data_IF_839239726202
#
_entry.id   IF_839239726202
#
_cell.length_a   1.000
_cell.length_b   1.000
_cell.length_c   1.000
_cell.angle_alpha   90.00
_cell.angle_beta   90.00
_cell.angle_gamma   90.00
#
_symmetry.space_group_name_H-M   'P 1'
#
loop_
_entity.id
_entity.type
_entity.pdbx_description
1 polymer ?
#
# COMPACT_ATOMS: atom_id res chain seq x y z
N UNK A 1 -19.16 18.50 3.88
CA UNK A 1 -19.19 19.84 4.08
C UNK A 1 -20.43 20.13 3.57
N UNK A 2 -20.89 20.31 2.70
CA UNK A 2 -22.62 20.77 2.06
C UNK A 2 -23.54 19.76 2.37
N UNK A 3 -23.43 18.67 2.80
CA UNK A 3 -24.21 18.24 4.00
C UNK A 3 -24.33 18.80 5.67
N UNK A 4 -23.77 19.48 5.63
CA UNK A 4 -23.59 20.80 6.74
C UNK A 4 -23.54 22.37 6.42
N UNK A 5 -24.64 22.03 5.23
CA UNK A 5 -24.52 23.62 4.84
C UNK A 5 -23.78 24.53 4.20
N UNK A 6 -22.16 24.13 4.88
CA UNK A 6 -21.15 25.09 4.17
C UNK A 6 -20.80 24.63 3.08
N UNK A 7 -20.41 25.83 2.15
CA UNK A 7 -19.55 25.64 0.57
C UNK A 7 -18.40 26.17 0.87
N UNK A 8 -17.97 25.17 -0.08
CA UNK A 8 -16.16 24.48 0.11
C UNK A 8 -16.11 24.73 -1.56
N UNK A 9 -14.67 25.93 -1.67
CA UNK A 9 -14.56 25.31 -3.09
C UNK A 9 -13.34 24.41 -3.31
N UNK A 10 -13.47 23.42 -4.23
CA UNK A 10 -12.87 22.13 -4.69
C UNK A 10 -11.17 22.42 -4.17
N UNK A 11 -10.34 23.50 -4.47
CA UNK A 11 -9.46 23.88 -4.22
C UNK A 11 -8.70 24.02 -2.61
N UNK A 12 -10.13 24.35 -2.20
CA UNK A 12 -9.58 24.41 -0.38
C UNK A 12 -9.28 22.91 0.20
N UNK A 13 -9.90 22.04 -0.73
CA UNK A 13 -10.10 20.77 -0.22
C UNK A 13 -8.22 20.33 -0.48
N UNK A 14 -8.41 20.67 -1.36
CA UNK A 14 -6.69 19.73 -2.15
C UNK A 14 -5.88 20.60 -1.22
N UNK A 15 -5.75 22.06 -0.87
CA UNK A 15 -4.99 22.90 0.01
C UNK A 15 -5.10 22.05 1.62
N UNK A 16 -6.21 21.66 1.97
CA UNK A 16 -6.18 20.80 3.52
C UNK A 16 -5.10 19.33 3.20
N UNK A 17 -5.71 18.42 2.29
CA UNK A 17 -4.89 17.63 1.75
C UNK A 17 -3.53 17.73 1.74
N UNK A 18 -3.07 18.69 1.19
CA UNK A 18 -1.53 18.97 1.49
C UNK A 18 -0.96 19.70 2.14
N UNK A 19 -1.72 20.05 3.14
CA UNK A 19 -1.28 20.73 4.61
C UNK A 19 -1.31 19.50 5.77
N UNK A 20 -2.38 18.96 5.97
CA UNK A 20 -2.35 17.95 6.88
C UNK A 20 -2.22 16.38 6.81
N UNK A 21 -2.38 16.31 5.41
CA UNK A 21 -1.98 14.26 4.75
C UNK A 21 -1.17 13.58 5.41
N UNK A 22 0.12 14.70 5.65
CA UNK A 22 1.40 13.84 6.04
C UNK A 22 0.74 13.51 7.83
N UNK A 23 0.59 14.55 8.35
CA UNK A 23 0.33 14.70 9.63
C UNK A 23 -0.54 13.51 9.97
N UNK A 24 -1.98 13.61 9.16
CA UNK A 24 -3.50 12.45 9.19
C UNK A 24 -2.24 10.79 9.29
N UNK A 25 -1.51 10.74 8.21
CA UNK A 25 -1.20 9.93 8.01
C UNK A 25 0.08 9.38 8.97
N UNK A 26 0.96 10.21 9.20
CA UNK A 26 1.76 9.13 10.51
C UNK A 26 0.83 9.54 12.09
N UNK A 27 -0.58 10.15 12.12
CA UNK A 27 -1.03 9.69 13.04
C UNK A 27 -2.05 8.27 13.29
N UNK A 28 -2.13 8.48 11.49
CA UNK A 28 -3.02 7.12 11.13
C UNK A 28 -2.34 5.89 11.23
N UNK A 29 -0.65 5.94 11.07
CA UNK A 29 0.05 4.91 11.24
C UNK A 29 0.36 4.57 12.28
N UNK A 30 0.66 5.61 13.53
CA UNK A 30 1.07 5.00 14.95
C UNK A 30 -0.70 4.41 15.06
N UNK A 31 -1.18 4.78 15.47
CA UNK A 31 -2.49 3.92 15.95
C UNK A 31 -3.20 2.44 15.01
N UNK A 32 -2.55 2.28 14.03
CA UNK A 32 -3.03 1.14 12.89
C UNK A 32 -1.46 0.24 13.13
N UNK A 33 -0.39 0.31 13.80
CA UNK A 33 -0.23 -0.53 14.60
C UNK A 33 -0.28 -2.31 14.73
N UNK A 34 -1.56 -2.41 14.11
CA UNK A 34 -1.72 -3.94 14.46
C UNK A 34 -0.74 -4.96 14.10
N UNK A 35 -0.54 -6.08 15.10
CA UNK A 35 -0.40 -7.13 15.15
C UNK A 35 -1.17 -8.58 14.19
N UNK A 36 -0.78 -8.98 13.43
CA UNK A 36 -0.83 -10.45 12.95
C UNK A 36 -1.93 -10.22 12.14
N UNK A 37 -2.22 -10.05 10.95
CA UNK A 37 -3.16 -9.50 9.81
C UNK A 37 -2.66 -9.74 8.56
N UNK A 38 -3.86 -10.45 7.60
CA UNK A 38 -3.23 -10.39 6.21
C UNK A 38 -3.50 -9.54 5.62
N UNK A 39 -2.19 -9.33 4.82
CA UNK A 39 -2.28 -8.34 3.85
C UNK A 39 -2.16 -8.39 2.23
N UNK A 40 -2.63 -7.33 1.20
CA UNK A 40 -3.52 -7.91 -0.14
C UNK A 40 -2.19 -6.81 -0.68
N UNK A 41 -1.25 -7.29 -1.29
CA UNK A 41 -0.52 -5.90 -2.26
C UNK A 41 -0.47 -6.54 -3.60
N UNK A 42 -0.77 -5.33 -4.27
CA UNK A 42 -0.72 -5.48 -5.82
C UNK A 42 0.25 -4.51 -6.50
N UNK A 43 0.17 -4.18 -7.78
CA UNK A 43 0.48 -2.88 -9.03
C UNK A 43 -0.16 -2.74 -9.65
N UNK A 44 -1.42 -1.89 -9.43
CA UNK A 44 -2.03 -1.54 -11.03
C UNK A 44 -1.39 -0.64 -11.76
N UNK A 45 -2.08 -0.18 -12.84
CA UNK A 45 -1.62 1.16 -13.76
C UNK A 45 -2.57 2.06 -13.62
N UNK A 46 -2.23 3.72 -13.40
CA UNK A 46 -3.11 4.28 -13.91
C UNK A 46 -2.65 5.50 -14.15
N UNK A 47 -3.28 6.45 -14.65
CA UNK A 47 -2.99 7.36 -16.25
C UNK A 47 -2.72 9.11 -14.78
N UNK A 48 -2.03 9.65 -14.55
CA UNK A 48 -1.55 10.67 -13.91
C UNK A 48 -1.22 11.73 -14.79
N UNK A 49 -1.69 12.94 -15.54
CA UNK A 49 -1.76 13.71 -15.85
C UNK A 49 -1.40 13.37 -17.54
N UNK A 50 -1.91 11.98 -18.10
CA UNK A 50 -2.00 11.72 -18.96
C UNK A 50 -0.82 10.77 -19.39
N UNK A 51 0.33 10.65 -18.59
CA UNK A 51 1.18 9.49 -18.37
C UNK A 51 0.64 8.28 -17.53
N UNK A 52 1.24 7.00 -18.28
CA UNK A 52 1.00 6.00 -17.36
C UNK A 52 1.88 5.64 -16.18
N UNK A 53 1.31 4.89 -15.31
CA UNK A 53 2.46 5.19 -13.86
C UNK A 53 1.74 3.86 -12.97
N UNK A 54 2.79 3.40 -12.20
CA UNK A 54 2.37 2.21 -11.76
C UNK A 54 2.47 2.48 -10.29
N UNK A 55 1.01 1.98 -9.69
CA UNK A 55 0.54 2.51 -8.19
C UNK A 55 0.83 0.90 -7.37
N UNK A 56 1.41 0.91 -6.76
CA UNK A 56 1.23 -0.31 -5.77
C UNK A 56 1.00 -0.22 -4.40
N UNK A 57 0.01 -1.02 -3.93
CA UNK A 57 -0.90 -0.73 -3.00
C UNK A 57 -0.69 -1.67 -1.85
N UNK A 58 -0.89 -1.53 -0.44
CA UNK A 58 -1.04 -2.46 0.52
C UNK A 58 -2.81 -2.24 0.99
N UNK A 59 -3.02 -3.18 1.05
CA UNK A 59 -4.51 -3.15 1.76
C UNK A 59 -4.28 -4.77 2.70
N UNK A 60 -5.28 -4.37 4.21
CA UNK A 60 -5.71 -5.16 4.99
C UNK A 60 -7.09 -5.43 4.69
N UNK A 61 -7.12 -6.81 5.60
CA UNK A 61 -8.20 -7.70 5.12
C UNK A 61 -9.88 -7.04 5.54
N UNK A 62 -9.64 -5.73 6.40
CA UNK A 62 -10.72 -5.09 6.21
C UNK A 62 -11.06 -3.61 5.31
N UNK A 63 -10.09 -3.87 4.57
CA UNK A 63 -10.85 -3.08 3.14
C UNK A 63 -9.29 -2.25 3.25
N UNK A 64 -9.09 -1.59 4.71
CA UNK A 64 -8.18 -0.47 5.09
C UNK A 64 -6.70 -0.25 3.98
N UNK A 65 -6.50 0.72 3.82
CA UNK A 65 -5.50 1.41 3.07
C UNK A 65 -4.48 0.93 3.97
N UNK A 66 -3.09 0.23 3.81
CA UNK A 66 -1.93 0.26 4.36
C UNK A 66 -0.90 1.61 4.26
N UNK A 67 -0.74 1.33 3.08
CA UNK A 67 0.24 2.40 2.03
C UNK A 67 -0.17 2.16 0.69
N UNK A 68 0.69 2.72 0.15
CA UNK A 68 0.74 3.14 -0.98
C UNK A 68 2.29 3.42 -2.02
N UNK A 69 2.33 3.13 -3.17
CA UNK A 69 3.48 3.63 -4.06
C UNK A 69 3.18 4.34 -5.33
N UNK A 70 3.59 5.27 -5.76
CA UNK A 70 3.23 5.70 -7.10
C UNK A 70 4.90 5.61 -7.52
N UNK A 71 5.21 4.85 -8.88
CA UNK A 71 6.42 4.87 -9.64
C UNK A 71 6.19 4.99 -11.02
N UNK A 72 7.38 5.35 -11.94
CA UNK A 72 7.20 5.45 -13.25
C UNK A 72 7.28 3.76 -13.81
N UNK A 73 8.12 2.56 -13.02
CA UNK A 73 8.54 1.37 -13.66
C UNK A 73 7.61 0.43 -12.51
N UNK A 74 7.71 -0.55 -13.59
CA UNK A 74 7.40 -1.52 -12.35
C UNK A 74 8.80 -2.73 -11.90
N UNK A 75 8.99 -2.57 -11.39
CA UNK A 75 10.58 -3.03 -11.23
C UNK A 75 10.95 -3.88 -9.92
N UNK A 76 11.71 -4.45 -9.64
CA UNK A 76 12.14 -5.36 -8.63
C UNK A 76 12.54 -4.34 -7.35
N UNK A 77 13.14 -3.18 -7.82
CA UNK A 77 13.27 -2.07 -6.43
C UNK A 77 12.37 -1.55 -6.08
N UNK A 78 11.69 -0.90 -6.82
CA UNK A 78 10.23 -0.60 -6.20
C UNK A 78 9.47 -1.19 -5.50
N UNK A 79 9.02 -2.64 -5.90
CA UNK A 79 8.72 -3.88 -4.98
C UNK A 79 9.32 -3.96 -3.24
N UNK A 80 11.12 -4.19 -3.76
CA UNK A 80 11.98 -4.39 -2.78
C UNK A 80 11.45 -3.26 -1.46
N UNK A 81 11.51 -1.83 -2.21
CA UNK A 81 11.75 -0.64 -1.23
C UNK A 81 10.28 -0.58 -0.45
N UNK A 82 9.08 -0.88 -1.16
CA UNK A 82 7.63 -0.58 -0.87
C UNK A 82 7.42 -1.92 0.62
N UNK A 83 7.79 -2.99 -0.08
CA UNK A 83 7.66 -4.42 0.85
C UNK A 83 8.30 -4.04 1.89
N UNK A 84 9.61 -3.86 2.46
CA UNK A 84 10.58 -3.38 3.16
C UNK A 84 10.33 -2.45 4.18
N UNK A 85 9.37 -1.13 3.87
CA UNK A 85 9.30 0.14 4.36
C UNK A 85 7.80 -0.68 4.79
N UNK A 86 6.86 -1.39 4.55
CA UNK A 86 5.64 -1.81 5.32
C UNK A 86 6.13 -2.94 6.53
N UNK A 87 7.11 -3.52 5.93
CA UNK A 87 7.23 -4.34 7.35
C UNK A 87 7.91 -3.71 8.48
N UNK A 88 8.67 -2.88 8.10
CA UNK A 88 9.56 -1.98 9.13
C UNK A 88 7.97 -0.85 10.03
N UNK A 89 7.21 -0.78 9.37
CA UNK A 89 6.14 0.28 9.72
C UNK A 89 4.85 -0.75 10.46
N UNK A 90 4.51 -1.34 10.26
CA UNK A 90 3.70 -2.41 10.72
C UNK A 90 3.82 -3.60 11.16
N UNK A 91 5.31 -3.93 11.57
CA UNK A 91 5.54 -5.41 11.77
C UNK A 91 5.18 -6.69 10.39
N UNK A 92 5.47 -7.65 11.04
CA UNK A 92 5.29 -8.78 10.45
C UNK A 92 4.11 -9.36 10.24
N UNK A 93 3.23 -9.42 9.39
CA UNK A 93 2.11 -10.36 8.96
C UNK A 93 1.95 -11.46 8.93
N UNK A 94 0.95 -12.55 9.00
CA UNK A 94 0.96 -13.69 9.37
C UNK A 94 0.53 -14.30 7.46
N UNK A 95 -0.04 -13.00 7.26
CA UNK A 95 -0.32 -13.88 5.45
C UNK A 95 0.15 -12.02 4.73
N UNK A 96 0.97 -12.71 4.03
CA UNK A 96 0.90 -12.10 2.40
C UNK A 96 0.69 -12.12 1.16
N UNK A 97 -1.00 -12.24 0.71
CA UNK A 97 -1.11 -12.21 -0.42
C UNK A 97 -0.29 -11.16 -1.75
N UNK A 98 0.28 -11.48 -2.68
CA UNK A 98 0.41 -10.64 -3.77
C UNK A 98 0.15 -11.44 -4.88
N UNK A 99 0.22 -10.33 -5.68
CA UNK A 99 -0.49 -10.72 -7.52
C UNK A 99 1.19 -12.05 -7.75
N UNK A 100 0.56 -11.98 -9.34
CA UNK A 100 1.86 -13.13 -9.93
C UNK A 100 3.06 -11.90 -10.53
N UNK A 101 3.33 -11.06 -10.23
CA UNK A 101 3.97 -10.22 -10.69
C UNK A 101 5.60 -10.57 -10.21
N UNK A 102 6.52 -10.83 -11.32
CA UNK A 102 7.73 -11.17 -10.84
C UNK A 102 8.70 -10.41 -9.81
N UNK A 103 8.45 -9.03 -10.26
CA UNK A 103 8.75 -8.10 -9.15
C UNK A 103 8.43 -8.18 -7.81
N UNK A 104 7.03 -8.40 -7.14
CA UNK A 104 6.62 -8.75 -6.05
C UNK A 104 7.25 -10.20 -5.17
N UNK A 105 7.69 -11.03 -6.02
CA UNK A 105 7.84 -12.51 -5.84
C UNK A 105 9.72 -12.59 -5.58
N UNK A 106 10.18 -11.84 -6.07
CA UNK A 106 11.75 -11.32 -6.14
C UNK A 106 12.25 -10.78 -4.84
N UNK A 107 10.89 -9.53 -4.68
CA UNK A 107 11.47 -8.52 -3.98
C UNK A 107 11.23 -9.14 -2.13
N UNK A 108 10.33 -10.44 -2.12
CA UNK A 108 9.23 -11.19 -1.32
C UNK A 108 10.81 -12.55 -0.47
N UNK A 109 11.27 -12.57 -1.75
CA UNK A 109 12.48 -13.35 -1.86
C UNK A 109 13.79 -13.29 -1.24
N UNK A 110 13.78 -12.04 -1.73
CA UNK A 110 15.50 -11.32 -0.83
C UNK A 110 14.84 -10.70 0.53
N UNK A 111 13.92 -10.30 1.03
CA UNK A 111 13.45 -9.79 2.08
C UNK A 111 13.71 -10.76 2.97
N UNK A 112 12.89 -12.11 2.93
CA UNK A 112 13.09 -13.20 3.92
C UNK A 112 14.98 -13.86 3.88
N UNK A 113 15.88 -13.63 2.94
CA UNK A 113 16.57 -14.22 2.80
C UNK A 113 17.58 -13.03 4.31
N UNK A 114 16.86 -11.43 4.24
CA UNK A 114 17.41 -10.97 5.19
C UNK A 114 16.97 -10.17 6.45
N UNK A 115 15.94 -11.85 6.58
CA UNK A 115 15.59 -12.17 8.26
C UNK A 115 13.90 -10.87 8.02
N UNK A 116 13.45 -10.28 6.99
CA UNK A 116 12.18 -10.07 7.53
C UNK A 116 10.76 -11.09 6.58
N UNK A 117 10.18 -11.40 7.15
CA UNK A 117 8.98 -11.91 6.69
C UNK A 117 9.40 -13.40 6.82
N UNK A 118 10.16 -14.11 7.95
CA UNK A 118 10.35 -14.88 7.98
C UNK A 118 9.73 -16.38 8.59
N UNK A 119 8.50 -15.65 9.16
CA UNK A 119 6.81 -16.27 9.80
C UNK A 119 5.67 -15.82 8.86
N UNK A 120 5.82 -15.31 7.66
CA UNK A 120 5.34 -14.48 6.79
C UNK A 120 4.85 -15.95 5.85
N UNK A 121 3.34 -16.71 5.59
CA UNK A 121 3.12 -17.16 4.93
C UNK A 121 2.56 -16.56 3.82
N UNK A 122 3.41 -17.28 2.32
CA UNK A 122 2.97 -16.01 1.38
C UNK A 122 2.35 -17.08 0.50
N UNK A 123 0.94 -16.13 -0.18
CA UNK A 123 -0.11 -16.92 -1.16
C UNK A 123 0.18 -16.36 -2.42
N UNK A 124 -0.24 -16.91 -3.54
CA UNK A 124 -0.43 -15.78 -4.76
C UNK A 124 -1.76 -16.39 -5.43
N UNK A 125 -3.01 -16.21 -4.70
CA UNK A 125 -4.04 -17.07 -5.40
C UNK A 125 -4.56 -15.89 -6.22
N UNK A 126 -4.87 -16.56 -7.24
CA UNK A 126 -5.89 -15.50 -7.99
C UNK A 126 -7.11 -15.23 -7.95
N UNK A 127 -7.22 -13.66 -7.79
CA UNK A 127 -8.75 -13.57 -7.32
C UNK A 127 -8.87 -12.47 -5.86
N UNK A 128 -7.57 -12.81 -5.07
CA UNK A 128 -7.46 -12.22 -3.44
C UNK A 128 -7.38 -11.01 -3.51
N UNK A 129 -6.28 -10.60 -4.78
CA UNK A 129 -5.72 -9.28 -4.69
C UNK A 129 -6.98 -7.72 -5.13
N UNK A 130 -7.95 -8.36 -5.69
CA UNK A 130 -9.35 -7.49 -5.90
C UNK A 130 -9.99 -7.24 -5.31
N UNK A 131 -10.10 -6.82 -3.83
CA UNK A 131 -11.34 -6.76 -2.85
C UNK A 131 -11.77 -5.14 -3.04
N UNK A 132 -11.00 -4.53 -4.68
CA UNK A 132 -11.76 -3.16 -4.58
C UNK A 132 -12.15 -3.08 -6.38
N UNK A 133 -12.35 -3.74 -7.25
CA UNK A 133 -12.90 -3.96 -8.46
C UNK A 133 -13.99 -4.41 -8.80
#
# INVERSE_FOLDING_TARGET
MRERGISVHPTTIMRWVHEYGNLIYQIWKKKNKTSQSSWHLDATHIKVKGVWRYLYRAIYNYGHTLDFQLRKTRDYQAAYVFMKRLVKSFGEQTVLATDKAPALLCAFKKLRKEGLYKETMHCTVKYQNNLIE
#
